data_IF_637280376776
#
_entry.id   IF_637280376776
#
_cell.length_a   1.000
_cell.length_b   1.000
_cell.length_c   1.000
_cell.angle_alpha   90.00
_cell.angle_beta   90.00
_cell.angle_gamma   90.00
#
_symmetry.space_group_name_H-M   'P 1'
#
loop_
_entity.id
_entity.type
_entity.pdbx_description
1 polymer ?
#
# COMPACT_ATOMS: atom_id res chain seq x y z
N UNK A 1 13.76 -22.99 27.76
CA UNK A 1 14.68 -22.22 26.61
C UNK A 1 13.72 -21.45 26.35
N UNK A 2 13.70 -20.07 25.94
CA UNK A 2 12.30 -19.48 25.75
C UNK A 2 13.04 -19.49 24.07
N UNK A 3 11.28 -19.77 23.88
CA UNK A 3 11.57 -19.08 22.51
C UNK A 3 11.46 -17.88 21.62
N UNK A 4 11.37 -16.77 22.42
CA UNK A 4 12.29 -15.82 22.22
C UNK A 4 13.68 -15.90 21.77
N UNK A 5 14.19 -16.07 21.93
CA UNK A 5 15.75 -16.43 21.14
C UNK A 5 16.01 -16.94 19.46
N UNK A 6 15.15 -17.53 19.09
CA UNK A 6 14.57 -18.22 17.64
C UNK A 6 14.71 -17.27 16.78
N UNK A 7 13.26 -16.73 17.19
CA UNK A 7 12.96 -15.50 16.16
C UNK A 7 13.81 -14.48 16.24
N UNK A 8 14.90 -14.53 16.71
CA UNK A 8 15.55 -13.11 16.44
C UNK A 8 16.93 -13.61 16.12
N UNK A 9 17.15 -14.56 15.55
CA UNK A 9 18.36 -15.08 15.40
C UNK A 9 18.59 -14.53 13.49
N UNK A 10 19.57 -14.39 13.31
CA UNK A 10 19.66 -13.71 11.60
C UNK A 10 19.31 -15.20 10.64
N UNK A 11 19.45 -15.88 11.33
CA UNK A 11 18.37 -17.24 10.18
C UNK A 11 17.14 -17.54 10.03
N UNK A 12 16.42 -16.85 11.03
CA UNK A 12 15.04 -16.20 11.01
C UNK A 12 14.45 -15.06 10.24
N UNK A 13 15.99 -14.08 9.59
CA UNK A 13 15.52 -13.31 9.20
C UNK A 13 16.10 -13.43 7.49
N UNK A 14 16.95 -14.26 7.59
CA UNK A 14 17.18 -14.71 6.07
C UNK A 14 15.89 -15.58 5.46
N UNK A 15 15.50 -16.40 6.43
CA UNK A 15 14.17 -17.14 5.91
C UNK A 15 13.16 -16.08 5.47
N UNK A 16 12.88 -15.09 6.43
CA UNK A 16 11.57 -14.22 6.23
C UNK A 16 12.02 -13.74 4.99
N UNK A 17 13.00 -13.22 4.55
CA UNK A 17 13.62 -12.02 3.60
C UNK A 17 13.15 -13.38 2.49
N UNK A 18 14.06 -13.94 2.06
CA UNK A 18 14.13 -15.27 1.11
C UNK A 18 12.31 -15.62 0.62
N UNK A 19 11.34 -15.27 1.87
CA UNK A 19 9.82 -15.83 1.30
C UNK A 19 9.06 -14.51 1.03
N UNK A 20 9.55 -13.07 1.27
CA UNK A 20 8.99 -11.66 1.32
C UNK A 20 9.41 -11.47 0.14
N UNK A 21 10.75 -11.54 -0.29
CA UNK A 21 11.31 -10.45 -1.19
C UNK A 21 11.91 -11.26 -2.21
N UNK A 22 11.42 -10.42 -3.45
CA UNK A 22 11.55 -11.07 -5.09
C UNK A 22 12.19 -10.21 -5.57
N UNK A 23 13.53 -10.37 -6.20
CA UNK A 23 14.26 -9.83 -6.99
C UNK A 23 13.67 -9.28 -8.19
N UNK A 24 12.27 -10.46 -8.39
CA UNK A 24 11.56 -9.99 -10.13
C UNK A 24 10.14 -9.38 -8.95
N UNK A 25 9.93 -8.97 -8.12
CA UNK A 25 8.57 -8.28 -7.70
C UNK A 25 7.72 -7.20 -8.73
N UNK A 26 8.70 -6.46 -9.54
CA UNK A 26 7.71 -5.56 -10.36
C UNK A 26 7.49 -6.96 -11.38
N UNK A 27 7.83 -7.80 -11.85
CA UNK A 27 7.83 -8.43 -13.04
C UNK A 27 6.62 -9.71 -12.26
N UNK A 28 6.75 -10.07 -11.53
CA UNK A 28 5.45 -11.19 -10.75
C UNK A 28 3.99 -10.02 -10.49
N UNK A 29 4.33 -8.86 -9.95
CA UNK A 29 3.33 -7.59 -10.00
C UNK A 29 2.84 -7.49 -11.30
N UNK A 30 3.52 -7.26 -12.46
CA UNK A 30 3.24 -7.25 -13.43
C UNK A 30 2.12 -8.60 -14.02
N UNK A 31 2.29 -9.52 -13.95
CA UNK A 31 2.31 -11.08 -14.44
C UNK A 31 0.85 -11.09 -13.70
N UNK A 32 0.69 -10.91 -12.32
CA UNK A 32 -0.59 -10.92 -11.68
C UNK A 32 -1.92 -9.60 -12.28
N UNK A 33 -1.14 -8.42 -12.27
CA UNK A 33 -1.97 -7.69 -13.39
C UNK A 33 -2.41 -7.97 -14.44
N UNK A 34 -1.81 -8.65 -15.25
CA UNK A 34 -2.31 -9.29 -17.00
C UNK A 34 -3.49 -10.11 -16.47
N UNK A 35 -3.41 -11.24 -15.59
CA UNK A 35 -3.79 -11.95 -15.49
C UNK A 35 -5.32 -11.62 -15.02
N UNK A 36 -5.31 -10.37 -13.67
CA UNK A 36 -6.51 -10.30 -13.82
C UNK A 36 -7.27 -9.60 -14.54
N UNK A 37 -6.92 -8.35 -15.35
CA UNK A 37 -7.61 -7.73 -16.20
C UNK A 37 -7.78 -8.26 -17.44
N UNK A 38 -7.11 -9.52 -17.89
CA UNK A 38 -6.70 -10.30 -19.04
C UNK A 38 -6.33 -9.52 -20.39
N UNK A 39 -5.40 -8.66 -20.68
CA UNK A 39 -4.37 -7.63 -20.92
C UNK A 39 -2.89 -7.92 -21.04
N UNK A 40 -2.56 -7.24 -22.06
CA UNK A 40 -0.80 -7.25 -21.97
C UNK A 40 -0.41 -6.20 -21.66
N UNK A 41 -1.27 -5.00 -21.58
CA UNK A 41 -0.65 -3.62 -20.94
C UNK A 41 0.39 -3.12 -21.35
N UNK A 42 1.03 -3.00 -22.64
CA UNK A 42 2.27 -2.92 -22.86
C UNK A 42 2.97 -1.39 -22.60
N UNK A 43 1.77 -0.73 -22.98
CA UNK A 43 2.52 0.85 -22.12
C UNK A 43 2.40 0.63 -20.99
N UNK A 44 1.73 0.46 -20.20
CA UNK A 44 1.88 0.18 -18.50
C UNK A 44 2.88 -0.37 -17.79
N UNK A 45 3.05 -1.43 -18.68
CA UNK A 45 4.43 -1.96 -18.05
C UNK A 45 5.78 -1.24 -18.24
N UNK A 46 5.36 -1.08 -19.48
CA UNK A 46 7.12 -0.21 -20.26
C UNK A 46 7.48 0.96 -19.23
N UNK A 47 6.12 1.88 -19.02
CA UNK A 47 6.33 2.81 -18.00
C UNK A 47 6.46 2.57 -16.34
N UNK A 48 6.02 1.66 -15.87
CA UNK A 48 6.34 0.99 -14.51
C UNK A 48 7.13 0.54 -14.23
N UNK A 49 8.22 -0.24 -15.71
CA UNK A 49 9.44 -1.08 -15.26
C UNK A 49 10.26 0.31 -15.26
N UNK A 50 10.45 1.14 -16.37
CA UNK A 50 11.23 2.06 -16.87
C UNK A 50 11.58 2.84 -15.05
N UNK A 51 10.21 3.14 -14.41
CA UNK A 51 10.12 4.21 -13.57
C UNK A 51 10.95 3.21 -12.74
N UNK A 52 10.36 1.99 -12.17
CA UNK A 52 11.31 1.24 -11.18
C UNK A 52 12.61 1.28 -11.17
N UNK A 53 12.78 0.85 -12.59
CA UNK A 53 14.38 0.68 -13.05
C UNK A 53 15.41 2.25 -12.80
N UNK A 54 14.80 3.48 -12.89
CA UNK A 54 15.26 4.35 -12.65
C UNK A 54 14.95 4.80 -10.55
N UNK A 55 14.33 4.28 -10.27
CA UNK A 55 13.91 5.32 -9.24
C UNK A 55 14.90 4.59 -8.10
N UNK A 56 15.04 2.79 -8.33
CA UNK A 56 15.03 2.07 -7.69
C UNK A 56 14.18 2.16 -5.69
N UNK A 57 13.37 2.22 -6.12
CA UNK A 57 12.61 2.55 -4.80
C UNK A 57 12.61 1.95 -3.65
N UNK A 58 12.77 2.22 -2.06
CA UNK A 58 13.27 2.42 -1.29
C UNK A 58 12.97 0.60 -0.71
N UNK A 59 11.62 0.66 -1.04
CA UNK A 59 10.30 0.04 -0.81
C UNK A 59 10.39 -1.19 -1.26
N UNK A 60 11.06 -1.41 -2.16
CA UNK A 60 11.46 -2.69 -2.89
C UNK A 60 12.98 -3.05 -3.19
N UNK A 61 13.60 -2.70 -2.06
CA UNK A 61 14.97 -3.37 -1.60
C UNK A 61 15.03 -4.27 -0.65
N UNK A 62 16.05 -5.22 -0.43
CA UNK A 62 15.66 -6.40 0.31
C UNK A 62 16.38 -6.00 1.36
N UNK A 63 17.09 -5.06 1.97
CA UNK A 63 17.10 -4.33 2.90
C UNK A 63 16.71 -3.80 3.56
N UNK A 64 15.34 -2.92 2.71
CA UNK A 64 13.71 -2.68 3.59
C UNK A 64 13.16 -3.52 4.04
N UNK A 65 13.17 -4.74 3.76
CA UNK A 65 12.41 -6.25 4.38
C UNK A 65 13.20 -6.65 5.70
N UNK A 66 14.20 -6.84 5.41
CA UNK A 66 15.29 -6.88 6.70
C UNK A 66 15.20 -5.94 7.76
N UNK A 67 14.88 -4.78 7.46
CA UNK A 67 15.15 -3.45 8.94
C UNK A 67 13.36 -3.35 9.13
N UNK A 68 12.59 -4.08 8.10
CA UNK A 68 11.02 -3.94 8.57
C UNK A 68 10.95 -4.90 9.50
N UNK A 69 11.80 -6.36 8.89
CA UNK A 69 11.62 -7.84 9.93
C UNK A 69 11.86 -7.30 11.43
N UNK A 70 13.31 -6.85 11.42
CA UNK A 70 14.03 -6.12 12.79
C UNK A 70 13.32 -5.26 13.50
N UNK A 71 12.59 -4.35 12.91
CA UNK A 71 11.90 -3.19 13.78
C UNK A 71 10.50 -4.54 14.56
N UNK A 72 9.73 -5.15 13.36
CA UNK A 72 8.56 -5.63 13.72
C UNK A 72 8.71 -7.04 15.08
N UNK A 73 10.03 -7.27 15.08
CA UNK A 73 10.52 -8.31 15.84
C UNK A 73 11.49 -8.09 17.17
N UNK A 74 11.84 -6.71 17.27
CA UNK A 74 12.94 -6.27 18.21
C UNK A 74 12.13 -4.87 18.90
N UNK A 75 11.43 -3.94 18.15
CA UNK A 75 10.32 -2.66 19.00
C UNK A 75 9.38 -3.07 19.37
N UNK A 76 8.95 -2.88 20.71
CA UNK A 76 7.80 -3.11 21.12
C UNK A 76 7.00 -2.10 20.56
N UNK A 77 5.79 -2.43 20.04
CA UNK A 77 4.50 -1.70 19.41
C UNK A 77 4.85 -1.37 18.04
N UNK A 78 6.20 -1.73 17.40
CA UNK A 78 6.14 -0.72 16.39
C UNK A 78 5.05 -1.02 15.08
N UNK A 79 5.12 -2.68 15.26
CA UNK A 79 3.83 -3.46 14.37
C UNK A 79 2.70 -3.31 14.56
N UNK A 80 1.76 -2.82 15.62
CA UNK A 80 0.60 -2.49 15.90
C UNK A 80 0.69 -0.71 15.83
N UNK A 81 1.30 -0.21 15.73
CA UNK A 81 1.67 0.88 14.98
C UNK A 81 1.57 1.59 13.72
N UNK A 82 2.13 0.47 12.94
CA UNK A 82 2.47 0.56 11.76
C UNK A 82 0.92 -0.06 10.99
N UNK A 83 0.34 -1.29 11.64
CA UNK A 83 -0.63 -1.50 11.05
C UNK A 83 -1.90 -0.15 11.33
N UNK A 84 -1.77 0.73 12.43
CA UNK A 84 -3.03 1.65 12.83
C UNK A 84 -2.55 2.84 12.17
N UNK A 85 -1.19 2.89 11.86
CA UNK A 85 -1.00 4.26 11.20
C UNK A 85 -1.56 3.98 9.29
N UNK A 86 -1.03 2.43 8.88
CA UNK A 86 -2.09 2.01 7.69
C UNK A 86 -3.42 2.88 7.68
N UNK A 87 -4.53 2.45 8.38
CA UNK A 87 -5.62 2.75 8.72
C UNK A 87 -6.10 4.64 8.23
N UNK A 88 -5.01 5.36 8.82
CA UNK A 88 -5.13 6.50 8.48
C UNK A 88 -5.02 6.57 7.47
N UNK A 89 -4.16 6.23 6.67
CA UNK A 89 -3.65 6.04 5.32
C UNK A 89 -4.48 6.06 4.25
N UNK A 90 -5.61 4.71 4.37
CA UNK A 90 -6.48 4.34 3.90
C UNK A 90 -8.14 5.42 3.97
N UNK A 91 -7.80 5.91 5.21
CA UNK A 91 -8.27 6.57 5.38
C UNK A 91 -8.69 7.99 4.52
N UNK A 92 -7.35 8.75 4.51
CA UNK A 92 -7.14 9.85 3.52
C UNK A 92 -7.10 9.71 2.34
N UNK A 93 -6.47 8.33 1.76
CA UNK A 93 -6.80 7.85 0.43
C UNK A 93 -8.40 7.88 0.18
N UNK A 94 -9.46 7.40 0.66
CA UNK A 94 -10.77 7.05 0.43
C UNK A 94 -11.17 8.86 0.57
N UNK A 95 -10.65 9.42 1.13
CA UNK A 95 -11.39 11.31 0.93
C UNK A 95 -10.93 11.67 -0.10
N UNK A 96 -9.72 11.50 -0.56
CA UNK A 96 -9.42 12.13 -1.97
C UNK A 96 -9.83 11.36 -3.17
N UNK A 97 -10.23 10.18 -3.02
CA UNK A 97 -10.72 9.32 -4.00
C UNK A 97 -12.69 9.78 -4.12
N UNK A 98 -12.97 9.75 -3.13
CA UNK A 98 -14.28 10.99 -3.03
C UNK A 98 -14.58 11.85 -3.73
N UNK A 99 -13.37 12.57 -3.46
CA UNK A 99 -13.35 14.35 -4.03
C UNK A 99 -12.90 14.17 -5.16
N UNK A 100 -12.26 13.23 -5.50
CA UNK A 100 -11.94 12.74 -7.46
C UNK A 100 -13.49 12.47 -7.93
N UNK A 101 -14.10 11.14 -7.43
CA UNK A 101 -14.94 10.78 -7.78
C UNK A 101 -15.83 11.62 -8.48
N UNK A 102 -16.37 12.75 -7.34
CA UNK A 102 -17.11 13.89 -7.68
C UNK A 102 -16.88 15.02 -8.53
N UNK A 103 -15.71 14.90 -8.93
CA UNK A 103 -15.19 15.64 -10.06
C UNK A 103 -14.89 15.32 -11.60
N UNK A 104 -15.09 13.66 -11.50
CA UNK A 104 -15.54 13.30 -13.03
C UNK A 104 -16.47 13.05 -13.66
N UNK A 105 -17.26 14.39 -14.36
CA UNK A 105 -18.43 14.26 -15.36
C UNK A 105 -18.68 14.15 -16.95
N UNK A 106 -17.17 13.66 -17.01
CA UNK A 106 -17.57 13.12 -18.50
C UNK A 106 -17.34 11.40 -19.04
N UNK A 107 -16.96 10.67 -17.98
CA UNK A 107 -16.60 9.18 -17.92
C UNK A 107 -17.47 8.81 -16.58
N UNK A 108 -18.61 8.40 -16.99
CA UNK A 108 -19.72 8.01 -15.67
C UNK A 108 -18.65 6.31 -15.23
N UNK A 109 -18.31 5.42 -16.49
CA UNK A 109 -17.84 4.08 -15.83
C UNK A 109 -16.07 4.18 -15.00
N UNK A 110 -15.33 5.56 -15.85
CA UNK A 110 -14.23 5.71 -14.67
C UNK A 110 -15.04 5.92 -13.25
N UNK A 111 -16.07 7.10 -13.04
CA UNK A 111 -16.71 7.59 -12.01
C UNK A 111 -16.66 6.76 -11.23
N UNK A 112 -17.50 5.27 -11.67
CA UNK A 112 -18.41 4.21 -10.96
C UNK A 112 -16.99 3.36 -10.19
N UNK A 113 -15.78 3.27 -11.16
CA UNK A 113 -14.62 2.49 -10.72
C UNK A 113 -13.99 3.29 -9.69
N UNK A 114 -13.53 4.71 -9.75
CA UNK A 114 -13.12 5.39 -8.84
C UNK A 114 -14.09 5.31 -7.14
N UNK A 115 -15.07 5.69 -7.32
CA UNK A 115 -16.36 5.67 -6.46
C UNK A 115 -16.54 4.21 -5.68
N UNK A 116 -16.08 3.04 -6.06
CA UNK A 116 -15.84 1.71 -5.75
C UNK A 116 -14.72 1.80 -4.95
N UNK A 117 -13.92 2.14 -5.66
CA UNK A 117 -12.16 2.25 -4.71
C UNK A 117 -12.41 3.25 -3.59
N UNK A 118 -12.65 4.33 -3.60
CA UNK A 118 -12.91 5.22 -2.60
C UNK A 118 -13.78 4.11 -0.95
N UNK A 119 -14.99 3.61 -1.73
CA UNK A 119 -15.70 2.77 -0.43
C UNK A 119 -14.78 1.22 0.05
N UNK A 120 -13.81 0.61 -0.70
CA UNK A 120 -12.65 -0.24 -0.34
C UNK A 120 -11.78 0.47 0.45
N UNK A 121 -11.36 1.31 0.26
CA UNK A 121 -10.22 2.24 0.94
C UNK A 121 -10.97 2.30 2.43
N UNK A 122 -12.18 3.07 2.66
CA UNK A 122 -12.97 3.44 3.54
C UNK A 122 -12.93 2.12 4.77
N UNK A 123 -13.44 0.92 3.51
CA UNK A 123 -13.13 -0.13 4.65
C UNK A 123 -12.20 -0.87 5.15
N UNK A 124 -11.12 -0.76 4.28
CA UNK A 124 -9.80 -0.95 4.75
C UNK A 124 -9.00 -0.38 5.71
N UNK A 125 -9.50 1.20 6.02
CA UNK A 125 -9.00 1.85 7.22
C UNK A 125 -9.61 1.17 8.32
N UNK A 126 -11.07 0.72 8.43
CA UNK A 126 -11.86 0.04 9.54
C UNK A 126 -10.61 -1.22 9.78
N UNK A 127 -10.30 -2.46 8.49
CA UNK A 127 -9.88 -3.57 8.63
C UNK A 127 -8.59 -3.46 9.05
N UNK A 128 -7.78 -2.45 9.13
CA UNK A 128 -6.74 -2.56 9.79
C UNK A 128 -6.63 -2.18 10.89
N UNK A 129 -7.60 -1.15 11.90
CA UNK A 129 -7.50 -1.13 13.40
C UNK A 129 -7.88 -2.26 13.84
N UNK A 130 -9.00 -3.00 13.52
CA UNK A 130 -9.39 -4.21 13.88
C UNK A 130 -8.64 -5.41 13.78
N UNK A 131 -7.34 -5.74 12.52
CA UNK A 131 -6.42 -6.46 12.82
C UNK A 131 -5.47 -6.01 13.55
N UNK A 132 -5.27 -4.65 14.10
CA UNK A 132 -4.20 -4.18 14.80
C UNK A 132 -4.93 -5.09 16.08
N UNK A 133 -5.80 -4.63 16.85
CA UNK A 133 -6.41 -5.30 18.25
C UNK A 133 -6.74 -6.62 18.06
N UNK A 134 -7.10 -7.70 16.98
CA UNK A 134 -7.20 -8.67 16.41
C UNK A 134 -5.07 -9.80 17.01
N UNK A 135 -4.61 -8.83 15.97
CA UNK A 135 -3.12 -9.33 16.52
C UNK A 135 -2.81 -8.64 17.55
N UNK A 136 -2.72 -8.19 18.23
CA UNK A 136 -2.79 -7.87 19.90
C UNK A 136 -3.16 -7.38 20.68
N UNK A 137 -4.74 -8.49 21.02
CA UNK A 137 -5.56 -8.08 21.88
C UNK A 137 -4.97 -7.08 23.29
N UNK A 138 -5.93 -5.30 22.98
CA UNK A 138 -5.58 -4.59 23.83
C UNK A 138 -4.58 -3.75 23.77
N UNK A 139 -4.45 -4.14 22.35
CA UNK A 139 -3.22 -2.61 21.87
C UNK A 139 -4.17 -1.35 21.80
N UNK A 140 -5.15 -1.45 21.26
CA UNK A 140 -6.27 -0.12 21.27
C UNK A 140 -7.55 -0.38 21.86
N UNK A 141 -7.54 0.63 23.48
CA UNK A 141 -8.94 0.11 24.05
C UNK A 141 -9.85 0.38 23.47
N UNK A 142 -11.12 -0.45 23.71
CA UNK A 142 -12.38 -0.66 23.42
C UNK A 142 -12.69 1.22 22.82
N UNK A 143 -12.82 1.76 24.31
CA UNK A 143 -13.55 3.43 24.04
C UNK A 143 -12.29 3.67 22.84
N UNK A 144 -11.68 3.94 22.63
CA UNK A 144 -10.44 4.23 21.55
C UNK A 144 -10.28 3.87 20.42
N UNK A 145 -10.99 2.72 20.40
CA UNK A 145 -11.16 1.82 18.98
C UNK A 145 -12.40 2.17 18.49
N UNK A 146 -13.32 2.73 19.26
CA UNK A 146 -14.33 3.39 18.49
C UNK A 146 -14.57 4.72 18.29
N UNK A 147 -13.90 5.78 19.55
CA UNK A 147 -12.94 7.17 18.29
C UNK A 147 -12.97 7.05 17.16
N UNK A 148 -11.68 6.13 17.19
CA UNK A 148 -10.45 5.75 16.05
C UNK A 148 -11.89 5.37 14.65
N UNK A 149 -12.68 4.51 15.10
CA UNK A 149 -13.43 4.56 14.15
C UNK A 149 -14.85 5.53 13.71
N UNK A 150 -14.77 6.08 14.17
CA UNK A 150 -16.23 7.36 14.44
C UNK A 150 -15.75 8.54 13.65
N UNK A 151 -13.93 8.53 13.20
CA UNK A 151 -13.30 9.72 12.40
C UNK A 151 -13.37 9.21 11.09
N UNK A 152 -13.43 7.84 10.72
CA UNK A 152 -12.71 7.70 9.65
C UNK A 152 -14.23 7.62 8.65
N UNK A 153 -13.73 7.64 7.47
CA UNK A 153 -14.54 7.73 6.30
C UNK A 153 -15.97 7.06 5.57
N UNK A 154 -16.84 7.40 5.91
CA UNK A 154 -18.00 6.87 5.80
C UNK A 154 -18.17 6.00 4.48
N UNK A 155 -18.99 4.48 5.11
CA UNK A 155 -18.75 3.53 3.87
C UNK A 155 -19.77 3.69 2.38
N UNK A 156 -20.51 4.29 2.85
CA UNK A 156 -21.24 4.72 1.73
C UNK A 156 -20.97 6.29 1.30
N UNK A 157 -21.81 6.87 0.40
CA UNK A 157 -21.28 7.95 -0.56
C UNK A 157 -21.53 9.33 0.26
N UNK A 158 -20.89 9.84 0.77
CA UNK A 158 -20.98 11.40 1.50
C UNK A 158 -21.49 12.26 1.01
N UNK A 159 -22.53 13.03 2.32
CA UNK A 159 -23.17 14.17 1.30
C UNK A 159 -22.09 15.01 1.22
N UNK A 160 -21.14 15.56 0.50
CA UNK A 160 -20.60 16.87 0.03
C UNK A 160 -21.22 17.43 -0.88
N UNK A 161 -21.04 18.64 -0.68
CA UNK A 161 -20.93 20.42 -1.03
C UNK A 161 -20.01 20.83 -2.13
N UNK A 162 -21.08 20.94 -3.22
CA UNK A 162 -20.77 21.54 -4.81
C UNK A 162 -19.27 20.43 -5.59
N UNK A 163 -19.62 20.33 -6.93
CA UNK A 163 -18.70 19.48 -7.71
C UNK A 163 -18.19 20.21 -8.35
N UNK A 164 -16.88 20.41 -8.31
CA UNK A 164 -15.67 21.48 -9.01
C UNK A 164 -14.93 20.08 -10.52
N UNK A 165 -15.73 20.52 -11.45
CA UNK A 165 -14.95 19.89 -13.03
C UNK A 165 -13.64 19.55 -12.68
N UNK A 166 -12.65 18.45 -12.75
CA UNK A 166 -10.99 18.36 -12.29
C UNK A 166 -11.10 18.38 -14.50
N UNK A 167 -10.11 19.07 -14.75
CA UNK A 167 -8.98 18.61 -15.67
C UNK A 167 -8.41 17.19 -16.05
N UNK A 168 -8.84 16.74 -17.39
CA UNK A 168 -8.29 15.18 -17.61
C UNK A 168 -7.12 14.94 -17.07
N UNK A 169 -6.01 16.03 -17.51
CA UNK A 169 -4.79 15.28 -17.27
C UNK A 169 -4.19 15.55 -15.90
N UNK A 170 -5.35 16.20 -14.71
CA UNK A 170 -4.84 16.52 -13.19
C UNK A 170 -6.03 15.02 -12.83
N UNK A 171 -6.58 14.35 -13.31
CA UNK A 171 -7.55 13.14 -13.56
C UNK A 171 -6.34 11.75 -13.30
N UNK A 172 -5.39 11.96 -14.11
CA UNK A 172 -4.28 11.28 -15.34
C UNK A 172 -3.14 11.35 -13.99
N UNK A 173 -2.94 12.57 -13.75
CA UNK A 173 -2.44 12.63 -12.64
C UNK A 173 -2.56 11.98 -11.49
N UNK A 174 -3.65 11.81 -10.53
CA UNK A 174 -3.91 11.54 -9.33
C UNK A 174 -4.15 10.01 -9.56
N UNK A 175 -4.65 9.70 -10.99
CA UNK A 175 -4.70 8.00 -10.86
C UNK A 175 -3.28 7.05 -10.97
N UNK A 176 -2.16 7.99 -11.57
CA UNK A 176 -0.91 7.49 -11.94
C UNK A 176 -0.66 7.47 -10.01
N UNK A 177 -0.77 8.41 -9.51
CA UNK A 177 -0.53 8.62 -7.87
C UNK A 177 -0.94 7.45 -7.09
N UNK A 178 -2.27 7.11 -7.42
CA UNK A 178 -2.96 5.80 -6.57
C UNK A 178 -2.34 4.82 -7.03
N UNK A 179 -2.01 4.72 -8.10
CA UNK A 179 -1.66 3.21 -8.38
C UNK A 179 -0.33 3.05 -8.34
N UNK A 180 0.45 3.93 -7.75
CA UNK A 180 1.91 3.71 -7.60
C UNK A 180 1.36 3.35 -5.85
N UNK A 181 1.05 4.29 -5.12
CA UNK A 181 0.04 4.00 -3.55
C UNK A 181 -0.62 2.80 -3.48
N UNK A 182 -1.11 2.42 -4.51
CA UNK A 182 -1.81 0.52 -3.81
C UNK A 182 -0.58 -0.33 -4.64
N UNK A 183 0.50 0.02 -5.42
CA UNK A 183 1.73 -0.97 -5.39
C UNK A 183 2.70 -0.84 -4.35
N UNK A 184 2.56 0.19 -4.33
CA UNK A 184 3.46 0.26 -2.25
C UNK A 184 2.55 -0.57 -1.67
N UNK A 185 1.26 -0.19 -1.27
CA UNK A 185 0.45 -0.70 -0.21
C UNK A 185 0.48 -2.50 -0.03
N UNK A 186 0.83 -3.05 -1.40
CA UNK A 186 0.73 -4.35 -2.14
C UNK A 186 1.86 -4.87 -1.56
N UNK A 187 3.00 -4.49 -2.10
CA UNK A 187 4.19 -4.41 -1.24
C UNK A 187 4.46 -4.62 -0.43
N UNK A 188 4.08 -3.76 0.46
CA UNK A 188 4.40 -3.84 1.89
C UNK A 188 3.39 -4.49 2.65
N UNK A 189 2.15 -5.31 2.37
CA UNK A 189 1.43 -6.08 3.02
C UNK A 189 1.96 -7.61 2.31
N UNK A 190 2.62 -7.95 1.68
CA UNK A 190 3.47 -8.66 1.24
C UNK A 190 4.55 -9.01 2.53
N UNK A 191 5.09 -7.80 2.52
CA UNK A 191 6.15 -7.64 3.74
C UNK A 191 5.93 -8.27 5.44
N UNK A 192 4.95 -7.67 5.51
CA UNK A 192 4.18 -8.10 6.54
C UNK A 192 3.09 -8.83 7.20
N UNK A 193 2.44 -9.45 5.99
CA UNK A 193 1.02 -10.20 6.43
C UNK A 193 1.49 -11.68 6.97
N UNK A 194 3.17 -12.01 6.90
CA UNK A 194 3.52 -12.96 7.51
C UNK A 194 4.24 -12.60 8.83
N UNK A 195 4.73 -11.89 9.26
CA UNK A 195 4.97 -11.58 10.73
C UNK A 195 3.12 -11.33 11.20
N UNK A 196 2.36 -10.59 11.24
CA UNK A 196 1.03 -10.21 11.60
C UNK A 196 0.87 -11.64 11.73
N UNK A 197 0.64 -12.74 10.39
CA UNK A 197 -0.22 -13.50 11.03
C UNK A 197 0.62 -14.37 12.08
N UNK A 198 2.30 -15.00 12.09
CA UNK A 198 2.38 -15.49 12.99
C UNK A 198 2.48 -14.92 14.39
N UNK A 199 2.38 -13.45 14.57
CA UNK A 199 2.34 -12.90 15.58
C UNK A 199 0.65 -13.29 16.43
N UNK A 200 -0.28 -13.13 15.31
CA UNK A 200 -1.43 -13.38 16.11
C UNK A 200 -2.05 -14.82 16.88
N UNK A 201 -2.81 -14.33 18.14
CA UNK A 201 -2.94 -15.80 18.76
C UNK A 201 -4.18 -15.95 17.85
N UNK A 202 -4.39 -17.22 18.30
CA UNK A 202 -5.27 -18.15 17.51
C UNK A 202 -6.61 -17.90 17.84
N UNK A 203 -7.34 -17.06 18.84
CA UNK A 203 -8.48 -16.08 18.57
C UNK A 203 -8.73 -14.92 17.43
N UNK A 204 -7.28 -14.28 17.06
CA UNK A 204 -7.35 -13.48 16.05
C UNK A 204 -7.43 -13.95 14.93
N UNK A 205 -6.29 -14.85 14.71
CA UNK A 205 -5.80 -15.50 13.61
C UNK A 205 -6.79 -15.71 12.34
N UNK A 206 -8.11 -16.39 12.35
CA UNK A 206 -8.85 -16.47 11.63
C UNK A 206 -9.39 -14.89 11.11
N UNK A 207 -9.63 -13.61 11.94
CA UNK A 207 -9.62 -12.55 11.52
C UNK A 207 -8.51 -11.78 10.56
N UNK A 208 -7.39 -11.87 11.01
CA UNK A 208 -5.76 -11.59 10.69
C UNK A 208 -5.79 -12.19 8.90
N UNK A 209 -5.87 -13.45 8.77
CA UNK A 209 -6.10 -13.87 7.36
C UNK A 209 -6.31 -13.68 6.60
N UNK A 210 -8.22 -13.59 7.35
CA UNK A 210 -9.31 -12.70 5.84
C UNK A 210 -9.02 -11.65 5.81
N UNK A 211 -8.45 -10.26 6.74
CA UNK A 211 -8.18 -9.62 6.58
C UNK A 211 -7.24 -9.18 5.72
N UNK A 212 -5.94 -9.98 5.82
CA UNK A 212 -4.67 -10.25 4.95
C UNK A 212 -5.46 -10.15 3.23
N UNK A 213 -5.85 -11.64 2.98
CA UNK A 213 -6.34 -12.38 2.13
C UNK A 213 -7.51 -10.96 1.16
N UNK A 214 -8.34 -10.32 2.13
CA UNK A 214 -9.37 -9.66 1.11
C UNK A 214 -8.57 -8.34 0.88
N UNK A 215 -7.33 -7.47 1.77
CA UNK A 215 -6.64 -6.37 1.40
C UNK A 215 -5.62 -6.83 0.18
N UNK A 216 -5.16 -7.82 -0.19
CA UNK A 216 -4.35 -8.41 -1.16
C UNK A 216 -4.95 -8.56 -2.52
N UNK A 217 -6.27 -9.07 -2.33
CA UNK A 217 -7.11 -9.40 -3.72
C UNK A 217 -7.86 -7.03 -3.83
N UNK A 218 -8.03 -6.90 -2.88
CA UNK A 218 -8.11 -5.26 -3.58
C UNK A 218 -7.42 -4.84 -4.16
N UNK A 219 -6.49 -4.39 -3.64
CA UNK A 219 -4.99 -3.65 -3.74
C UNK A 219 -4.89 -4.38 -5.39
N UNK A 220 -5.23 -5.61 -5.54
CA UNK A 220 -4.80 -5.92 -6.80
C UNK A 220 -6.07 -5.82 -8.25
N UNK A 221 -6.99 -5.34 -7.33
CA UNK A 221 -7.80 -4.88 -8.45
C UNK A 221 -7.61 -3.26 -8.60
N UNK A 222 -7.63 -2.29 -7.26
CA UNK A 222 -6.99 -1.17 -7.66
C UNK A 222 -6.39 -0.87 -8.63
N UNK A 223 -5.31 -1.93 -8.71
CA UNK A 223 -4.27 -1.72 -9.59
C UNK A 223 -4.16 -1.78 -10.87
N UNK A 224 -5.45 -2.92 -10.83
CA UNK A 224 -5.28 -3.63 -12.69
C UNK A 224 -6.28 -2.38 -12.80
N UNK A 225 -7.43 -2.10 -12.45
CA UNK A 225 -8.07 -0.97 -13.12
C UNK A 225 -7.59 0.13 -13.59
N UNK A 226 -6.61 0.69 -12.76
CA UNK A 226 -6.02 2.29 -13.09
C UNK A 226 -5.22 1.72 -14.31
N UNK A 227 -4.43 0.19 -14.43
CA UNK A 227 -3.29 0.13 -14.96
C UNK A 227 -3.94 0.31 -16.54
N UNK A 228 -5.70 -0.38 -16.46
CA UNK A 228 -6.18 -0.45 -17.85
C UNK A 228 -6.42 1.08 -18.11
N UNK A 229 -7.13 1.75 -17.42
CA UNK A 229 -7.22 3.20 -17.85
C UNK A 229 -5.99 4.34 -18.19
N UNK A 230 -4.76 3.99 -17.78
CA UNK A 230 -3.46 4.18 -18.36
C UNK A 230 -3.20 3.66 -19.56
N UNK A 231 -3.40 2.45 -19.98
CA UNK A 231 -3.09 1.91 -20.87
C UNK A 231 -3.94 2.65 -22.39
N UNK A 232 -5.43 2.77 -21.87
CA UNK A 232 -6.12 3.19 -22.78
C UNK A 232 -5.81 4.84 -22.93
N UNK A 233 -5.47 5.12 -22.12
CA UNK A 233 -4.92 7.02 -22.31
C UNK A 233 -3.87 7.08 -22.95
N UNK A 234 -2.69 5.80 -23.15
CA UNK A 234 -1.61 5.73 -23.30
C UNK A 234 -1.63 5.18 -25.24
N UNK A 235 -2.60 4.71 -25.39
CA UNK A 235 -3.06 4.43 -26.70
C UNK A 235 -3.76 5.04 -27.28
N UNK A 236 -4.26 6.76 -26.49
CA UNK A 236 -5.21 7.72 -27.04
C UNK A 236 -4.32 8.79 -27.13
N UNK A 237 -2.77 8.69 -26.94
CA UNK A 237 -1.72 10.05 -27.17
C UNK A 237 -1.23 10.35 -26.22
N UNK A 238 -1.47 10.24 -24.33
CA UNK A 238 -0.83 10.51 -23.63
C UNK A 238 0.26 9.50 -23.24
N UNK A 239 0.78 8.69 -23.64
CA UNK A 239 1.73 7.47 -23.44
C UNK A 239 3.26 7.95 -23.01
N UNK A 240 3.05 9.51 -23.58
CA UNK A 240 4.09 10.29 -22.58
C UNK A 240 3.99 11.44 -21.22
N UNK A 241 2.83 11.49 -21.43
CA UNK A 241 2.49 12.37 -20.51
C UNK A 241 2.59 10.86 -19.21
N UNK A 242 2.09 9.75 -19.29
CA UNK A 242 1.65 8.49 -18.04
C UNK A 242 3.57 8.72 -17.90
N UNK A 243 4.23 8.03 -18.78
CA UNK A 243 5.26 7.64 -18.88
C UNK A 243 6.20 8.93 -17.91
N UNK A 244 6.16 10.00 -18.02
CA UNK A 244 6.50 11.02 -17.19
C UNK A 244 6.05 11.15 -15.76
N UNK A 245 4.99 11.31 -15.55
CA UNK A 245 4.03 11.00 -14.67
C UNK A 245 4.31 9.88 -13.39
N UNK A 246 4.63 8.83 -14.23
CA UNK A 246 4.72 7.74 -13.58
C UNK A 246 6.58 8.03 -13.01
N UNK A 247 7.28 8.45 -13.66
CA UNK A 247 8.66 8.35 -12.91
C UNK A 247 8.89 9.66 -12.11
N UNK A 248 8.16 10.73 -12.29
CA UNK A 248 8.24 11.52 -11.56
C UNK A 248 7.47 11.52 -10.04
N UNK A 249 6.07 10.88 -9.87
CA UNK A 249 5.73 10.63 -8.76
C UNK A 249 6.37 9.04 -8.31
N UNK A 250 6.74 8.26 -8.56
CA UNK A 250 7.66 7.30 -7.86
C UNK A 250 8.75 7.88 -7.37
N UNK A 251 9.41 9.03 -8.21
CA UNK A 251 10.81 9.41 -7.29
C UNK A 251 10.26 10.12 -5.86
N UNK A 252 8.92 11.26 -6.10
CA UNK A 252 8.40 11.52 -5.36
C UNK A 252 7.94 11.01 -3.80
N UNK A 253 7.35 9.95 -4.22
CA UNK A 253 6.85 8.47 -3.22
C UNK A 253 7.92 8.29 -2.63
N UNK A 254 9.12 8.04 -3.17
CA UNK A 254 10.04 7.34 -3.03
C UNK A 254 10.96 8.19 -1.73
N UNK A 255 10.91 9.85 -2.10
CA UNK A 255 11.30 10.37 -1.40
C UNK A 255 10.82 10.31 0.03
N UNK A 256 9.13 10.67 -0.03
CA UNK A 256 8.91 10.38 1.33
C UNK A 256 8.86 9.36 2.04
N UNK A 257 8.48 8.14 1.56
CA UNK A 257 8.92 6.87 2.16
C UNK A 257 10.11 6.89 2.99
N UNK A 258 11.22 6.78 2.26
CA UNK A 258 12.83 7.19 3.04
C UNK A 258 12.02 8.54 3.85
N UNK A 259 11.89 9.80 3.96
CA UNK A 259 11.52 10.71 5.52
C UNK A 259 10.80 10.08 6.33
N UNK A 260 9.83 9.13 6.02
CA UNK A 260 8.87 8.45 6.47
C UNK A 260 9.59 7.65 7.77
N UNK A 261 10.49 6.58 7.00
CA UNK A 261 11.26 5.38 7.67
C UNK A 261 12.31 6.22 8.43
N UNK A 262 12.93 7.42 7.97
CA UNK A 262 14.12 7.82 8.45
C UNK A 262 14.31 7.86 10.07
N UNK A 263 13.13 8.11 10.42
CA UNK A 263 13.05 8.33 12.28
C UNK A 263 13.44 7.17 12.79
N UNK A 264 12.60 6.22 12.00
CA UNK A 264 12.79 5.20 12.47
C UNK A 264 13.56 4.12 12.09
N UNK A 265 14.71 4.54 11.62
CA UNK A 265 15.79 3.63 10.80
C UNK A 265 16.82 4.53 12.09
N UNK A 266 16.93 5.60 12.17
CA UNK A 266 17.82 6.33 13.32
C UNK A 266 17.98 5.67 15.08
N UNK A 267 16.40 5.76 15.38
CA UNK A 267 15.99 5.20 16.37
C UNK A 267 16.49 3.81 16.18
N UNK A 268 15.89 2.61 15.68
CA UNK A 268 15.69 1.38 15.62
C UNK A 268 16.86 0.80 15.02
N UNK A 269 17.12 1.04 13.60
CA UNK A 269 18.26 0.69 12.86
C UNK A 269 19.79 -0.05 12.88
N UNK A 270 20.27 1.11 14.55
CA UNK A 270 21.47 0.34 15.40
C UNK A 270 22.87 0.56 14.37
N UNK A 271 22.26 1.85 13.47
CA UNK A 271 23.34 1.42 12.36
C UNK A 271 23.65 0.64 11.11
N UNK A 272 22.58 -0.29 11.43
CA UNK A 272 22.51 -1.54 10.66
C UNK A 272 22.13 -1.32 9.01
N UNK A 273 21.68 -0.05 8.65
CA UNK A 273 20.71 0.03 7.58
C UNK A 273 20.97 1.69 6.84
N UNK A 274 22.43 1.69 6.97
CA UNK A 274 22.21 3.02 6.71
C UNK A 274 22.07 3.87 5.00
N UNK A 275 22.20 2.49 4.59
CA UNK A 275 21.63 2.55 2.56
C UNK A 275 20.78 2.82 2.54
N UNK A 276 19.42 2.60 3.24
CA UNK A 276 18.39 2.64 3.64
C UNK A 276 17.77 4.06 3.47
N UNK A 277 18.63 5.13 3.37
CA UNK A 277 18.74 6.83 3.26
C UNK A 277 19.64 7.43 2.29
N UNK A 278 19.94 6.72 1.79
CA UNK A 278 20.78 6.60 0.43
C UNK A 278 19.71 6.65 -1.31
N UNK A 279 19.23 8.05 -1.52
CA UNK A 279 18.68 8.23 -2.81
C UNK A 279 19.32 8.16 -3.61
#
# INVERSE_FOLDING_TARGET
>A
MSMEKEHLSDAACRHYTGTVYSDHATAELLEAVRELVNDDLPHYTRCLTQAVDNVQPVFMRKRYAEFFWHCSTTVRGYLENVIAASSTGEGEGALKLFDLWRSIDYNNDMADQVLRHAQDEARHARMFLRMANAMTPGCIAPAELAVRESTLPPLGVPELSSRASVPEHHLIDHLVQMNIGEIRTRLHMHLFAPIVFNLAPDSGRKLVRGTLEALADDELRHIGYTALLMEQWARDGDADLIAGLYSSRLATFNAITVDHTEGAIRAYGQGRFPDLLEM
#
